data_IF_827951147847
#
_entry.id   IF_827951147847
#
_cell.length_a   1.000
_cell.length_b   1.000
_cell.length_c   1.000
_cell.angle_alpha   90.00
_cell.angle_beta   90.00
_cell.angle_gamma   90.00
#
_symmetry.space_group_name_H-M   'P 1'
#
loop_
_entity.id
_entity.type
_entity.pdbx_description
1 polymer ?
#
# COMPACT_ATOMS: atom_id res chain seq x y z
N UNK A 1 -17.43 18.24 48.75
CA UNK A 1 -17.38 17.26 49.29
C UNK A 1 -17.81 16.21 48.60
N UNK A 2 -17.65 16.01 46.86
CA UNK A 2 -17.88 14.60 46.45
C UNK A 2 -16.94 13.35 45.90
N UNK A 3 -16.02 13.89 46.09
CA UNK A 3 -14.68 12.91 45.73
C UNK A 3 -14.62 11.91 46.32
N UNK A 4 -14.90 11.45 47.62
CA UNK A 4 -15.15 10.74 48.46
C UNK A 4 -16.30 9.76 47.81
N UNK A 5 -16.92 9.87 47.65
CA UNK A 5 -18.26 8.98 47.05
C UNK A 5 -17.95 8.16 45.53
N UNK A 6 -17.41 9.24 44.86
CA UNK A 6 -16.61 8.33 43.48
C UNK A 6 -15.64 7.79 43.55
N UNK A 7 -14.90 7.60 44.82
CA UNK A 7 -13.87 6.68 44.61
C UNK A 7 -14.14 5.44 45.61
N UNK A 8 -15.35 5.41 46.43
CA UNK A 8 -16.28 4.34 46.67
C UNK A 8 -16.89 3.86 45.70
N UNK A 9 -17.54 4.47 45.11
CA UNK A 9 -18.38 3.95 43.80
C UNK A 9 -17.57 3.26 43.09
N UNK A 10 -16.52 3.62 42.52
CA UNK A 10 -15.49 2.86 41.74
C UNK A 10 -15.19 1.48 42.44
N UNK A 11 -14.83 1.73 43.84
CA UNK A 11 -14.15 0.64 44.59
C UNK A 11 -15.29 -0.67 44.79
N UNK A 12 -16.51 0.33 44.75
CA UNK A 12 -17.57 -1.28 45.30
C UNK A 12 -17.96 -1.80 43.72
N UNK A 13 -17.80 -1.03 42.27
CA UNK A 13 -18.19 -1.25 41.20
C UNK A 13 -17.17 -2.65 40.96
N UNK A 14 -15.78 -2.42 41.19
CA UNK A 14 -14.10 -3.08 41.23
C UNK A 14 -14.23 -4.46 41.90
N UNK A 15 -15.48 -4.42 43.02
CA UNK A 15 -15.31 -5.37 43.84
C UNK A 15 -16.65 -6.56 43.70
N UNK A 16 -17.40 -6.15 43.00
CA UNK A 16 -19.01 -7.14 42.52
C UNK A 16 -18.40 -7.48 41.33
N UNK A 17 -18.32 -9.12 41.14
CA UNK A 17 -18.16 -9.78 39.92
C UNK A 17 -18.94 -9.66 38.73
N UNK A 18 -20.07 -9.32 39.05
CA UNK A 18 -21.34 -8.18 37.77
C UNK A 18 -21.11 -7.10 37.67
N UNK A 19 -20.24 -6.11 38.44
CA UNK A 19 -19.65 -5.10 38.52
C UNK A 19 -18.31 -4.62 37.42
N UNK A 20 -17.74 -5.77 38.06
CA UNK A 20 -16.61 -6.29 37.18
C UNK A 20 -16.64 -6.60 35.44
N UNK A 21 -18.12 -7.44 35.20
CA UNK A 21 -18.06 -7.67 34.05
C UNK A 21 -18.80 -6.79 33.74
N UNK A 22 -19.60 -5.78 34.02
CA UNK A 22 -20.30 -4.75 33.49
C UNK A 22 -19.56 -3.40 32.60
N UNK A 23 -18.61 -3.22 33.91
CA UNK A 23 -17.10 -2.15 33.93
C UNK A 23 -16.57 -2.95 32.42
N UNK A 24 -16.13 -4.14 32.43
CA UNK A 24 -15.00 -4.73 31.56
C UNK A 24 -15.85 -4.56 30.04
N UNK A 25 -17.26 -4.71 30.29
CA UNK A 25 -17.77 -4.80 28.56
C UNK A 25 -17.73 -3.82 28.62
N UNK A 26 -18.44 -2.05 29.51
CA UNK A 26 -17.82 -0.83 28.77
C UNK A 26 -16.52 -0.36 28.65
N UNK A 27 -15.56 -0.93 29.28
CA UNK A 27 -14.43 -0.66 28.64
C UNK A 27 -13.67 -1.49 27.63
N UNK A 28 -14.20 -2.76 27.14
CA UNK A 28 -13.95 -3.35 26.03
C UNK A 28 -14.69 -2.34 24.82
N UNK A 29 -15.75 -1.61 25.39
CA UNK A 29 -17.07 -0.97 24.12
C UNK A 29 -16.03 0.30 24.07
N UNK A 30 -15.16 0.91 24.89
CA UNK A 30 -14.38 2.25 24.51
C UNK A 30 -13.35 2.13 24.30
N UNK A 31 -12.36 0.70 24.53
CA UNK A 31 -11.08 0.66 24.82
C UNK A 31 -10.97 -0.48 22.81
N UNK A 32 -10.52 0.15 22.20
CA UNK A 32 -9.82 -0.56 20.76
C UNK A 32 -9.48 -1.38 21.39
N UNK A 33 -9.46 -3.21 20.74
CA UNK A 33 -8.43 -3.90 20.84
C UNK A 33 -7.30 -4.16 20.99
N UNK A 34 -7.08 -2.91 20.31
CA UNK A 34 -5.39 -2.53 19.73
C UNK A 34 -5.33 -2.02 20.93
N UNK A 35 -5.93 -1.46 21.79
CA UNK A 35 -5.72 -0.61 23.03
C UNK A 35 -5.61 -1.62 24.37
N UNK A 36 -6.47 -2.63 24.59
CA UNK A 36 -6.37 -3.47 25.50
C UNK A 36 -5.05 -4.49 25.26
N UNK A 37 -4.97 -4.78 23.90
CA UNK A 37 -3.11 -5.12 23.75
C UNK A 37 -2.23 -4.30 23.87
N UNK A 38 -2.16 -3.11 23.97
CA UNK A 38 -1.29 -1.59 24.36
C UNK A 38 -1.14 -2.06 25.80
N UNK A 39 -2.44 -1.87 26.33
CA UNK A 39 -2.12 -1.58 27.80
C UNK A 39 -1.99 -2.91 28.62
N UNK A 40 -2.01 -4.29 27.80
CA UNK A 40 -1.00 -5.51 28.24
C UNK A 40 -0.07 -5.11 27.93
N UNK A 41 0.51 -4.69 26.99
CA UNK A 41 2.09 -4.88 26.30
C UNK A 41 2.73 -3.90 26.77
N UNK A 42 2.09 -2.76 27.57
CA UNK A 42 2.26 -1.03 28.11
C UNK A 42 3.19 -2.15 29.56
N UNK A 43 3.03 -3.43 30.00
CA UNK A 43 3.55 -3.80 31.45
C UNK A 43 5.23 -3.57 31.48
N UNK A 44 5.71 -3.83 30.11
CA UNK A 44 7.42 -3.16 30.21
C UNK A 44 7.18 -1.86 28.79
N UNK A 45 8.10 -1.37 29.81
CA UNK A 45 8.33 0.29 29.60
C UNK A 45 8.75 0.70 28.24
N UNK A 46 8.12 1.44 27.68
CA UNK A 46 8.50 2.17 26.47
C UNK A 46 8.15 1.92 25.05
N UNK A 47 7.13 0.84 25.52
CA UNK A 47 6.60 0.05 23.99
C UNK A 47 5.66 0.12 23.18
N UNK A 48 4.41 1.07 23.46
CA UNK A 48 3.46 1.54 23.01
C UNK A 48 3.13 1.48 21.61
N UNK A 49 4.05 2.47 20.91
CA UNK A 49 3.94 2.58 19.30
C UNK A 49 4.77 1.53 18.87
N UNK A 50 5.82 1.77 19.47
CA UNK A 50 6.77 0.57 18.51
C UNK A 50 6.05 -1.12 18.33
N UNK A 51 5.32 -1.41 19.08
CA UNK A 51 4.22 -2.46 19.59
C UNK A 51 3.29 -2.81 18.34
N UNK A 52 2.31 -1.79 18.33
CA UNK A 52 1.41 -1.58 17.21
C UNK A 52 2.06 -1.78 15.80
N UNK A 53 3.30 -1.24 15.61
CA UNK A 53 3.87 -1.67 14.43
C UNK A 53 4.17 -2.73 14.39
N UNK A 54 4.82 -3.47 15.33
CA UNK A 54 4.96 -4.95 15.41
C UNK A 54 3.94 -5.79 14.96
N UNK A 55 2.52 -5.27 15.49
CA UNK A 55 1.69 -6.73 14.64
C UNK A 55 1.02 -5.87 13.79
N UNK A 56 0.96 -5.10 13.36
CA UNK A 56 0.47 -4.37 11.87
C UNK A 56 1.77 -5.28 11.08
N UNK A 57 3.22 -4.78 11.16
CA UNK A 57 3.96 -5.68 10.29
C UNK A 57 3.92 -7.28 10.35
N UNK A 58 4.06 -7.38 11.58
CA UNK A 58 3.50 -9.20 11.60
C UNK A 58 2.45 -9.99 10.52
N UNK A 59 1.60 -9.10 10.53
CA UNK A 59 -0.03 -9.43 10.61
C UNK A 59 0.14 -9.32 9.19
N UNK A 60 0.55 -7.82 8.20
CA UNK A 60 0.84 -8.17 6.77
C UNK A 60 1.96 -8.93 5.79
N UNK A 61 3.10 -8.88 6.59
CA UNK A 61 4.23 -9.50 5.64
C UNK A 61 5.05 -10.85 6.90
N UNK A 62 4.02 -11.36 8.09
CA UNK A 62 5.14 -12.27 8.44
C UNK A 62 6.22 -11.98 9.64
N UNK A 63 6.19 -12.47 10.46
CA UNK A 63 7.27 -12.51 11.58
C UNK A 63 8.02 -13.98 12.13
N UNK A 64 8.91 -13.88 12.34
CA UNK A 64 9.80 -14.86 13.05
C UNK A 64 9.37 -14.38 15.00
N UNK A 65 8.48 -15.21 15.06
CA UNK A 65 7.50 -15.37 16.48
C UNK A 65 9.00 -15.96 17.26
N UNK A 66 9.69 -15.37 18.20
CA UNK A 66 10.10 -15.97 19.38
C UNK A 66 9.55 -16.93 20.28
N UNK A 67 10.05 -18.11 20.72
CA UNK A 67 8.82 -18.61 22.23
C UNK A 67 8.33 -18.05 23.26
N UNK A 68 8.93 -17.14 22.91
CA UNK A 68 8.53 -15.78 23.99
C UNK A 68 7.27 -14.86 23.92
N UNK A 69 6.65 -14.69 22.82
CA UNK A 69 5.64 -14.11 22.42
C UNK A 69 4.73 -15.05 22.57
N UNK A 70 2.74 -14.68 23.50
CA UNK A 70 2.37 -15.59 23.69
C UNK A 70 1.44 -16.64 22.88
N UNK A 71 1.05 -17.73 22.71
CA UNK A 71 0.01 -18.48 21.98
C UNK A 71 -0.95 -17.76 21.29
N UNK A 72 -1.82 -17.44 22.39
CA UNK A 72 -3.04 -16.57 21.61
C UNK A 72 -2.55 -15.07 20.57
N UNK A 73 -1.86 -14.59 21.06
CA UNK A 73 -1.12 -13.51 20.44
C UNK A 73 -0.89 -14.27 18.83
N UNK A 74 0.39 -15.51 18.97
CA UNK A 74 0.49 -15.97 17.72
C UNK A 74 -0.50 -16.13 16.56
N UNK A 75 -1.62 -16.90 16.97
CA UNK A 75 -2.79 -17.29 16.64
C UNK A 75 -3.39 -16.26 16.16
N UNK A 76 -4.05 -15.09 16.73
CA UNK A 76 -4.38 -14.05 16.38
C UNK A 76 -4.01 -13.30 15.07
N UNK A 77 -2.67 -13.28 14.85
CA UNK A 77 -1.83 -13.01 13.65
C UNK A 77 -1.79 -13.96 12.90
N UNK A 78 -1.37 -14.92 12.56
CA UNK A 78 -2.11 -15.98 11.88
C UNK A 78 -3.14 -16.49 11.17
N UNK A 79 -4.36 -15.53 12.11
CA UNK A 79 -5.76 -15.73 11.91
C UNK A 79 -6.00 -15.11 11.24
N UNK A 80 -5.39 -13.24 11.04
CA UNK A 80 -4.99 -12.35 10.18
C UNK A 80 -4.69 -12.57 8.85
N UNK A 81 -3.82 -13.34 8.74
CA UNK A 81 -2.94 -13.71 7.41
C UNK A 81 -3.94 -14.60 6.80
N UNK A 82 -4.60 -15.35 7.52
CA UNK A 82 -5.38 -16.50 6.80
C UNK A 82 -6.58 -15.59 6.06
N UNK A 83 -7.22 -14.75 6.66
CA UNK A 83 -7.99 -13.38 6.23
C UNK A 83 -7.82 -12.79 5.29
N UNK A 84 -6.83 -11.92 5.38
CA UNK A 84 -6.13 -11.48 4.28
C UNK A 84 -5.42 -12.50 2.95
N UNK A 85 -4.87 -13.60 3.09
CA UNK A 85 -5.46 -14.54 2.08
C UNK A 85 -6.61 -14.21 1.00
N UNK A 86 -7.40 -14.68 1.94
CA UNK A 86 -9.20 -14.85 1.18
C UNK A 86 -9.22 -13.30 0.42
N UNK A 87 -9.01 -12.23 1.01
CA UNK A 87 -9.11 -10.70 0.70
C UNK A 87 -8.38 -10.63 -0.61
N UNK A 88 -7.42 -10.94 -0.58
CA UNK A 88 -6.50 -10.60 -1.78
C UNK A 88 -6.39 -11.36 -2.82
N UNK A 89 -7.16 -12.71 -2.77
CA UNK A 89 -8.24 -13.86 -3.53
C UNK A 89 -9.57 -13.53 -4.24
N UNK A 90 -10.27 -12.09 -3.18
CA UNK A 90 -11.48 -11.87 -3.36
C UNK A 90 -11.26 -10.30 -4.29
N UNK A 91 -10.16 -9.84 -4.03
CA UNK A 91 -9.39 -8.26 -4.55
C UNK A 91 -8.94 -8.87 -6.02
N UNK A 92 -8.48 -9.56 -6.00
CA UNK A 92 -7.71 -10.17 -7.71
C UNK A 92 -8.95 -10.53 -8.06
N UNK A 93 -9.79 -11.14 -8.48
CA UNK A 93 -11.04 -11.55 -8.83
C UNK A 93 -12.07 -10.81 -9.67
N UNK A 94 -12.23 -9.51 -8.33
CA UNK A 94 -13.18 -7.79 -8.62
C UNK A 94 -12.12 -7.63 -9.60
N UNK A 95 -10.90 -6.92 -9.21
CA UNK A 95 -9.69 -6.62 -10.53
C UNK A 95 -9.91 -7.11 -11.64
N UNK A 96 -9.94 -8.11 -11.61
CA UNK A 96 -10.00 -8.92 -13.42
C UNK A 96 -10.84 -8.05 -14.17
N UNK A 97 -12.39 -7.43 -13.54
CA UNK A 97 -13.65 -6.84 -14.12
C UNK A 97 -13.26 -5.33 -13.84
N UNK A 98 -11.96 -4.95 -13.13
CA UNK A 98 -12.04 -3.20 -13.12
C UNK A 98 -12.32 -2.51 -14.25
N UNK A 99 -12.81 -1.15 -14.73
CA UNK A 99 -12.83 -0.82 -15.29
C UNK A 99 -12.62 0.85 -14.67
N UNK A 100 -11.53 1.83 -15.20
CA UNK A 100 -11.20 3.24 -14.67
C UNK A 100 -10.98 3.61 -13.38
N UNK A 101 -10.06 2.06 -13.01
CA UNK A 101 -9.65 2.54 -11.38
C UNK A 101 -9.64 0.71 -11.32
N UNK A 102 -8.39 0.14 -10.07
CA UNK A 102 -8.54 -1.02 -9.68
C UNK A 102 -8.59 -0.62 -7.93
N UNK A 103 -8.95 -1.67 -7.01
CA UNK A 103 -9.25 -1.47 -5.67
C UNK A 103 -7.72 -1.77 -5.03
N UNK A 104 -6.99 -1.41 -4.14
CA UNK A 104 -6.34 -1.55 -3.66
C UNK A 104 -6.16 -2.17 -2.10
N UNK A 105 -5.70 -3.76 -2.54
CA UNK A 105 -5.83 -4.42 -1.97
C UNK A 105 -4.90 -4.40 -0.44
N UNK A 106 -4.02 -3.45 -0.24
CA UNK A 106 -3.93 -2.75 1.01
C UNK A 106 -4.54 -1.87 1.71
N UNK A 107 -5.26 -1.36 1.44
CA UNK A 107 -6.76 -0.27 1.74
C UNK A 107 -7.38 -1.23 2.25
N UNK A 108 -7.58 -2.17 1.06
CA UNK A 108 -9.02 -3.23 1.51
C UNK A 108 -8.63 -4.14 2.90
N UNK A 109 -7.25 -4.88 3.20
CA UNK A 109 -6.28 -5.55 4.28
C UNK A 109 -6.79 -4.46 5.57
N UNK A 110 -5.95 -3.22 5.32
CA UNK A 110 -6.05 -2.06 6.14
C UNK A 110 -7.16 -2.15 7.15
N UNK A 111 -8.09 -1.46 6.01
CA UNK A 111 -9.69 -1.58 6.46
C UNK A 111 -10.05 -2.63 7.14
N UNK A 112 -9.89 -4.13 6.77
CA UNK A 112 -10.21 -5.04 7.18
C UNK A 112 -9.77 -5.65 8.84
N UNK A 113 -8.44 -5.21 9.09
CA UNK A 113 -7.89 -5.02 10.25
C UNK A 113 -7.94 -3.88 11.44
N UNK A 114 -8.58 -2.93 10.65
CA UNK A 114 -9.25 -2.03 11.41
C UNK A 114 -10.39 -2.19 12.20
N UNK A 115 -11.04 -2.99 11.21
CA UNK A 115 -12.54 -3.11 11.66
C UNK A 115 -12.80 -4.89 12.54
N UNK A 116 -11.87 -5.65 11.84
CA UNK A 116 -12.07 -6.81 12.94
C UNK A 116 -11.21 -7.53 13.20
N UNK A 117 -9.99 -6.75 13.88
CA UNK A 117 -9.04 -7.54 14.36
C UNK A 117 -8.94 -8.09 15.74
N UNK A 118 -9.07 -9.23 15.88
CA UNK A 118 -9.07 -10.13 17.52
C UNK A 118 -10.66 -10.85 16.79
N UNK A 119 -11.54 -10.57 16.28
CA UNK A 119 -12.32 -11.56 15.70
C UNK A 119 -11.68 -12.74 15.03
N UNK A 120 -12.79 -13.66 15.05
CA UNK A 120 -12.47 -15.15 14.01
C UNK A 120 -11.98 -15.18 12.40
N UNK A 121 -11.18 -15.84 12.08
CA UNK A 121 -11.18 -15.66 10.39
C UNK A 121 -12.60 -15.99 9.57
N UNK A 122 -12.56 -14.74 8.96
CA UNK A 122 -13.65 -14.97 8.12
C UNK A 122 -13.89 -16.08 7.15
N UNK A 123 -15.39 -16.74 6.97
CA UNK A 123 -15.55 -17.49 5.62
C UNK A 123 -15.32 -17.07 4.60
N UNK A 124 -14.89 -18.05 3.66
CA UNK A 124 -14.46 -17.09 2.09
C UNK A 124 -15.91 -16.25 1.80
N UNK A 125 -16.94 -16.85 1.71
CA UNK A 125 -18.20 -16.11 1.53
C UNK A 125 -18.66 -14.16 2.04
N UNK A 126 -17.82 -14.36 3.22
CA UNK A 126 -17.83 -13.19 4.51
C UNK A 126 -16.70 -12.24 3.95
N UNK A 127 -15.45 -12.80 3.46
CA UNK A 127 -14.17 -12.33 2.73
C UNK A 127 -14.85 -11.72 1.46
N UNK A 128 -15.34 -11.67 0.62
CA UNK A 128 -16.39 -11.99 -0.92
C UNK A 128 -17.54 -10.77 -0.38
N UNK A 129 -18.32 -10.85 0.83
CA UNK A 129 -19.27 -9.84 1.15
C UNK A 129 -18.23 -8.66 1.46
N UNK A 130 -17.26 -8.45 2.29
CA UNK A 130 -16.71 -7.14 2.53
C UNK A 130 -15.72 -6.56 1.75
N UNK A 131 -15.26 -7.53 1.03
CA UNK A 131 -14.67 -6.83 -0.67
C UNK A 131 -15.50 -6.05 -1.53
N UNK A 132 -17.07 -6.52 -1.32
CA UNK A 132 -18.23 -6.15 -2.33
C UNK A 132 -18.43 -4.26 -1.24
N UNK A 133 -18.11 -4.35 -0.82
CA UNK A 133 -18.33 -3.07 0.74
C UNK A 133 -17.81 -2.16 -0.79
N UNK A 134 -16.25 -2.44 -1.43
CA UNK A 134 -15.33 -1.47 -1.95
C UNK A 134 -15.98 -1.12 -3.48
N UNK A 135 -16.87 -1.34 -3.85
CA UNK A 135 -17.04 -1.35 -5.55
C UNK A 135 -18.69 -0.92 -5.95
N UNK A 136 -18.77 -0.97 -6.76
CA UNK A 136 -19.90 -0.98 -7.48
C UNK A 136 -19.70 -1.63 -8.86
N UNK A 137 -20.99 -2.20 -9.30
CA UNK A 137 -21.18 -3.04 -10.64
C UNK A 137 -22.03 -1.71 -11.46
N UNK A 138 -20.97 -1.92 -12.96
CA UNK A 138 -21.67 -1.22 -13.55
C UNK A 138 -22.02 -2.03 -15.02
N UNK A 139 -23.35 -1.73 -15.86
CA UNK A 139 -23.49 -2.16 -16.93
C UNK A 139 -23.16 -1.16 -18.14
N UNK A 140 -21.79 -1.69 -18.95
CA UNK A 140 -21.32 -0.66 -19.75
C UNK A 140 -21.60 -1.94 -21.43
N UNK A 141 -21.77 -1.35 -22.52
CA UNK A 141 -21.69 -1.73 -23.92
C UNK A 141 -20.35 -1.37 -24.56
N UNK A 142 -20.25 -2.00 -25.55
CA UNK A 142 -18.89 -2.20 -26.10
C UNK A 142 -19.55 -2.91 -27.71
N UNK A 143 -18.96 -2.62 -28.83
CA UNK A 143 -18.64 -2.92 -30.15
C UNK A 143 -17.49 -4.27 -30.34
N UNK A 144 -18.19 -5.66 -30.51
CA UNK A 144 -17.80 -6.68 -30.96
C UNK A 144 -18.36 -6.90 -32.05
N UNK A 145 -17.02 -7.90 -32.44
CA UNK A 145 -17.09 -8.22 -34.04
C UNK A 145 -17.66 -9.43 -34.14
N UNK A 146 -18.25 -10.10 -34.53
CA UNK A 146 -19.08 -11.05 -34.48
C UNK A 146 -19.25 -11.72 -36.08
N UNK A 147 -18.50 -12.84 -36.39
CA UNK A 147 -18.22 -13.75 -37.59
C UNK A 147 -19.36 -14.58 -37.94
N UNK A 148 -20.16 -14.29 -38.67
CA UNK A 148 -21.52 -14.63 -39.32
C UNK A 148 -21.04 -16.11 -39.87
N UNK A 149 -22.23 -17.10 -39.96
CA UNK A 149 -21.77 -18.56 -40.65
C UNK A 149 -21.60 -18.46 -42.25
N UNK A 150 -21.58 -17.17 -42.74
CA UNK A 150 -21.15 -16.47 -44.51
C UNK A 150 -20.04 -16.39 -44.64
N UNK A 151 -18.85 -16.00 -42.98
CA UNK A 151 -18.20 -15.79 -43.12
C UNK A 151 -18.12 -14.04 -43.18
N UNK A 152 -18.63 -13.41 -43.24
CA UNK A 152 -19.18 -11.72 -42.76
C UNK A 152 -18.83 -11.61 -41.30
N UNK A 153 -18.53 -10.09 -41.29
CA UNK A 153 -17.91 -9.82 -40.02
C UNK A 153 -19.20 -8.49 -39.94
N UNK A 154 -19.77 -8.77 -38.41
CA UNK A 154 -20.99 -7.72 -38.10
C UNK A 154 -20.69 -7.25 -37.07
N UNK A 155 -20.12 -5.73 -36.80
CA UNK A 155 -20.42 -5.37 -35.87
C UNK A 155 -21.71 -5.33 -34.54
N UNK A 156 -21.55 -5.86 -33.56
CA UNK A 156 -22.89 -6.14 -32.73
C UNK A 156 -21.90 -5.53 -31.20
N UNK A 157 -23.48 -4.44 -30.90
CA UNK A 157 -23.45 -4.28 -29.11
C UNK A 157 -23.62 -5.09 -28.32
N UNK A 158 -22.42 -5.14 -27.20
CA UNK A 158 -22.61 -6.18 -26.30
C UNK A 158 -22.80 -5.28 -24.98
N UNK A 159 -23.53 -5.87 -24.50
CA UNK A 159 -23.33 -4.93 -22.81
C UNK A 159 -22.75 -6.24 -21.94
N UNK A 160 -21.60 -5.48 -20.90
CA UNK A 160 -21.14 -5.99 -20.18
C UNK A 160 -21.31 -5.50 -19.00
N UNK A 161 -20.70 -6.45 -18.08
CA UNK A 161 -20.82 -6.18 -16.36
C UNK A 161 -19.11 -5.55 -16.35
N UNK A 162 -19.12 -4.42 -15.04
CA UNK A 162 -18.06 -4.06 -15.38
C UNK A 162 -18.19 -3.46 -13.51
N UNK A 163 -16.31 -3.62 -12.86
CA UNK A 163 -16.75 -3.13 -11.45
C UNK A 163 -15.70 -1.82 -11.42
N UNK A 164 -16.35 -0.67 -10.63
CA UNK A 164 -15.85 0.62 -10.44
C UNK A 164 -15.90 0.63 -9.09
N UNK A 165 -14.57 0.87 -8.40
CA UNK A 165 -13.98 1.50 -7.17
C UNK A 165 -14.82 2.06 -6.77
N UNK A 166 -15.54 2.27 -5.61
CA UNK A 166 -16.54 3.32 -4.92
C UNK A 166 -15.30 3.68 -3.93
N UNK A 167 -15.64 5.43 -3.55
CA UNK A 167 -15.65 6.66 -2.71
C UNK A 167 -14.90 5.97 -1.59
N UNK A 168 -14.15 6.12 -0.54
CA UNK A 168 -14.03 5.63 0.71
C UNK A 168 -15.42 6.18 1.60
N UNK A 169 -15.55 6.76 1.34
CA UNK A 169 -16.72 7.60 2.29
C UNK A 169 -17.69 6.58 1.59
N UNK A 170 -18.39 6.47 0.35
CA UNK A 170 -19.02 5.30 0.59
C UNK A 170 -19.03 3.87 0.77
N UNK A 171 -17.55 3.45 0.52
CA UNK A 171 -17.48 2.23 1.01
C UNK A 171 -17.49 1.88 2.49
N UNK A 172 -17.43 3.17 3.23
CA UNK A 172 -17.93 2.89 4.80
C UNK A 172 -18.97 3.11 5.10
N UNK A 173 -20.00 3.85 3.90
CA UNK A 173 -21.24 3.48 4.33
C UNK A 173 -21.55 1.92 4.08
N UNK A 174 -21.47 1.34 3.29
CA UNK A 174 -21.65 -0.24 2.89
C UNK A 174 -21.19 -1.00 4.20
N UNK A 175 -19.99 -0.81 4.54
CA UNK A 175 -19.12 -1.23 5.75
C UNK A 175 -19.71 -1.22 7.17
N UNK A 176 -20.32 0.07 7.10
CA UNK A 176 -21.81 -0.30 8.24
C UNK A 176 -22.69 -0.66 8.27
N UNK A 177 -23.47 -0.93 7.11
CA UNK A 177 -24.15 -1.89 6.67
C UNK A 177 -24.11 -3.27 6.88
N UNK A 178 -22.90 -3.46 6.15
CA UNK A 178 -22.21 -5.09 6.16
C UNK A 178 -22.22 -5.39 7.89
N UNK A 179 -21.68 -4.58 8.49
CA UNK A 179 -21.37 -4.68 10.03
C UNK A 179 -22.36 -4.90 10.97
N UNK A 180 -23.94 -4.40 10.81
CA UNK A 180 -24.74 -4.17 11.33
C UNK A 180 -24.79 -2.72 12.62
N UNK A 181 -23.55 -1.91 11.99
CA UNK A 181 -23.31 -0.87 13.57
C UNK A 181 -22.32 0.15 12.36
N UNK A 182 -22.32 1.61 12.89
CA UNK A 182 -21.84 2.58 12.68
C UNK A 182 -20.27 2.09 12.54
N UNK A 183 -19.73 2.64 11.28
CA UNK A 183 -18.01 2.59 11.46
C UNK A 183 -17.54 4.29 12.01
N UNK A 184 -17.24 4.10 13.10
CA UNK A 184 -16.70 5.24 13.74
C UNK A 184 -15.61 5.95 13.29
N UNK A 185 -15.57 7.00 13.44
CA UNK A 185 -14.05 8.01 12.84
C UNK A 185 -13.33 7.85 13.18
N UNK A 186 -12.68 7.33 14.65
CA UNK A 186 -11.73 6.80 15.17
C UNK A 186 -11.03 5.50 14.36
N UNK A 187 -12.50 4.01 14.10
CA UNK A 187 -12.22 3.33 13.21
C UNK A 187 -11.64 3.65 11.52
N UNK A 188 -11.90 4.42 11.23
CA UNK A 188 -11.85 5.32 10.46
C UNK A 188 -10.22 6.00 10.13
N UNK A 189 -9.97 6.36 11.03
CA UNK A 189 -8.51 6.99 11.39
C UNK A 189 -7.59 5.73 11.32
N UNK A 190 -8.24 5.08 12.36
CA UNK A 190 -6.80 3.61 12.33
C UNK A 190 -6.82 2.79 11.36
N UNK A 191 -7.97 2.39 10.14
CA UNK A 191 -7.63 2.08 9.23
C UNK A 191 -6.67 3.16 7.98
N UNK A 192 -6.76 4.09 8.02
CA UNK A 192 -5.78 5.60 7.47
C UNK A 192 -4.53 5.21 7.98
N UNK A 193 -4.50 5.16 9.02
CA UNK A 193 -2.95 4.80 10.04
C UNK A 193 -2.26 4.05 9.38
N UNK A 194 -3.19 2.39 9.79
CA UNK A 194 -2.40 1.17 9.21
C UNK A 194 -1.83 1.33 7.93
N UNK A 195 -3.18 1.45 6.94
CA UNK A 195 -2.67 1.76 5.30
C UNK A 195 -1.30 2.59 4.96
N UNK A 196 -1.07 3.66 6.00
CA UNK A 196 -0.06 4.27 5.81
C UNK A 196 1.18 3.62 6.81
N UNK A 197 1.02 3.26 7.51
CA UNK A 197 1.92 2.19 8.20
C UNK A 197 2.59 1.21 6.74
N UNK A 198 1.64 0.48 6.25
CA UNK A 198 2.09 -0.26 5.95
C UNK A 198 2.64 -0.29 4.34
N UNK A 199 1.99 0.74 3.45
CA UNK A 199 2.48 1.38 2.20
C UNK A 199 3.12 2.72 2.55
N UNK A 200 3.69 3.01 3.04
CA UNK A 200 4.70 4.47 3.48
C UNK A 200 4.17 5.43 3.59
N UNK A 201 4.39 6.73 3.87
CA UNK A 201 4.15 7.85 4.17
C UNK A 201 3.91 8.81 3.21
N UNK A 202 2.41 8.78 2.93
CA UNK A 202 1.41 9.49 2.37
C UNK A 202 1.52 10.92 1.76
N UNK A 203 2.78 11.21 1.15
CA UNK A 203 2.82 12.39 -0.19
C UNK A 203 4.17 13.66 0.86
N UNK A 204 4.82 12.75 1.38
CA UNK A 204 6.86 13.25 1.92
C UNK A 204 7.42 12.20 2.95
N UNK A 205 8.61 11.91 3.08
CA UNK A 205 9.19 12.13 3.11
C UNK A 205 10.00 12.95 3.90
N UNK A 206 10.13 13.25 5.48
CA UNK A 206 10.66 14.59 5.47
C UNK A 206 12.24 14.74 5.97
N UNK A 207 12.63 14.13 4.81
CA UNK A 207 14.34 13.96 4.45
C UNK A 207 14.47 15.49 4.21
N UNK A 208 15.78 16.19 5.46
CA UNK A 208 16.28 17.51 5.32
C UNK A 208 17.79 17.30 5.06
N UNK A 209 18.36 16.21 4.82
CA UNK A 209 19.72 16.42 4.16
C UNK A 209 19.77 16.54 2.54
N UNK A 210 20.95 16.47 2.13
CA UNK A 210 21.04 16.45 0.90
C UNK A 210 20.88 16.31 -0.46
N UNK A 211 19.82 16.65 -1.25
CA UNK A 211 19.58 15.74 -2.58
C UNK A 211 19.63 16.37 -3.61
N UNK A 212 19.91 15.84 -4.45
CA UNK A 212 20.24 16.60 -6.15
C UNK A 212 18.61 16.30 -6.68
N UNK A 213 17.56 17.59 -6.87
CA UNK A 213 16.62 17.43 -7.84
C UNK A 213 16.48 17.02 -8.93
N UNK A 214 15.43 16.01 -9.89
CA UNK A 214 14.95 15.49 -11.14
C UNK A 214 15.73 16.66 -11.72
N UNK A 215 16.05 16.61 -13.41
CA UNK A 215 16.39 17.79 -14.30
C UNK A 215 14.56 17.99 -14.57
N UNK A 216 14.91 19.15 -15.55
CA UNK A 216 13.98 20.01 -16.15
C UNK A 216 12.84 19.77 -17.21
N UNK A 217 13.27 18.98 -18.29
CA UNK A 217 13.02 18.87 -19.12
C UNK A 217 13.00 16.60 -19.42
N UNK A 218 11.04 16.78 -20.42
CA UNK A 218 11.13 15.46 -20.02
C UNK A 218 12.28 14.91 -21.38
N UNK A 219 13.35 13.41 -21.03
CA UNK A 219 13.61 12.85 -21.93
C UNK A 219 13.16 11.77 -22.43
N UNK A 220 12.65 11.23 -23.44
CA UNK A 220 11.46 9.92 -23.57
C UNK A 220 12.82 8.91 -23.66
N UNK A 221 12.31 7.97 -22.71
CA UNK A 221 13.17 6.55 -22.29
C UNK A 221 13.18 5.68 -24.30
N UNK A 222 13.83 5.79 -24.50
CA UNK A 222 14.54 4.81 -25.74
C UNK A 222 14.91 3.49 -25.42
N UNK A 223 14.23 2.59 -25.99
CA UNK A 223 14.49 0.64 -26.15
C UNK A 223 16.32 0.48 -26.04
N UNK A 224 16.87 1.62 -27.02
CA UNK A 224 18.41 1.40 -26.80
C UNK A 224 19.46 2.14 -26.06
N UNK A 225 18.72 2.66 -25.16
CA UNK A 225 19.06 3.24 -24.05
C UNK A 225 19.52 1.50 -22.89
N UNK A 226 18.67 0.83 -23.11
CA UNK A 226 18.56 -0.68 -22.64
C UNK A 226 19.60 -1.02 -23.07
N UNK A 227 20.37 -2.09 -21.73
CA UNK A 227 21.83 -3.06 -21.88
C UNK A 227 21.09 -3.75 -22.81
N UNK A 228 20.10 -4.79 -22.17
CA UNK A 228 19.10 -5.67 -22.22
C UNK A 228 17.85 -5.73 -22.91
N UNK A 229 17.42 -5.00 -23.39
CA UNK A 229 15.23 -5.11 -23.33
C UNK A 229 15.41 -6.48 -23.62
N UNK A 230 15.57 -7.54 -23.41
CA UNK A 230 14.87 -9.03 -23.32
C UNK A 230 14.98 -9.63 -22.24
N UNK A 231 15.54 -9.02 -21.20
CA UNK A 231 15.21 -9.42 -19.71
C UNK A 231 14.94 -8.19 -18.76
N UNK A 232 14.53 -8.96 -17.64
CA UNK A 232 14.05 -7.25 -16.82
C UNK A 232 15.21 -7.68 -15.86
N UNK A 233 16.46 -6.68 -16.10
CA UNK A 233 17.79 -6.96 -15.44
C UNK A 233 17.94 -5.44 -14.65
N UNK A 234 18.42 -5.79 -13.66
CA UNK A 234 19.15 -4.44 -12.63
C UNK A 234 20.08 -3.39 -13.38
N UNK A 235 21.10 -3.83 -14.43
CA UNK A 235 21.70 -2.59 -15.26
C UNK A 235 20.20 -1.92 -15.96
N UNK A 236 19.33 -2.30 -16.76
CA UNK A 236 18.09 -1.68 -17.33
C UNK A 236 17.63 -0.66 -16.55
N UNK A 237 17.20 -1.58 -15.06
CA UNK A 237 16.31 -0.89 -13.39
C UNK A 237 17.35 0.03 -13.38
N UNK A 238 18.63 0.21 -12.90
CA UNK A 238 19.46 1.17 -13.06
C UNK A 238 18.92 2.65 -14.47
N UNK A 239 19.47 2.18 -15.59
CA UNK A 239 18.86 3.11 -16.37
C UNK A 239 17.65 3.53 -16.72
N UNK A 240 16.39 2.53 -16.68
CA UNK A 240 15.48 3.79 -16.24
C UNK A 240 15.08 4.42 -15.04
N UNK A 241 15.14 4.08 -13.78
CA UNK A 241 15.47 5.31 -12.74
C UNK A 241 16.42 6.44 -12.79
N UNK A 242 17.71 6.38 -13.61
CA UNK A 242 18.49 7.33 -14.17
C UNK A 242 17.73 8.61 -14.94
N UNK A 243 16.76 7.78 -16.02
CA UNK A 243 16.22 8.22 -16.90
C UNK A 243 15.47 9.06 -16.22
N UNK A 244 14.45 8.80 -15.46
CA UNK A 244 13.47 9.18 -15.04
C UNK A 244 13.59 10.11 -13.91
N UNK A 245 14.99 10.16 -13.14
CA UNK A 245 15.59 11.26 -12.78
C UNK A 245 15.86 12.45 -13.42
N UNK A 246 16.72 12.23 -14.38
CA UNK A 246 17.28 12.86 -15.22
C UNK A 246 16.05 14.17 -16.18
N UNK A 247 14.87 13.38 -16.33
CA UNK A 247 14.02 13.95 -16.54
C UNK A 247 12.45 14.56 -16.10
N UNK A 248 13.39 14.79 -14.54
CA UNK A 248 12.08 15.31 -13.66
C UNK A 248 11.24 14.81 -13.42
N UNK A 249 10.58 13.95 -12.99
CA UNK A 249 9.85 13.18 -12.97
C UNK A 249 8.94 13.57 -11.58
N UNK A 250 7.91 13.45 -11.65
CA UNK A 250 6.70 14.17 -10.13
C UNK A 250 6.89 13.48 -9.31
N UNK A 251 6.27 13.20 -8.07
CA UNK A 251 5.48 12.49 -7.11
C UNK A 251 3.95 12.72 -6.94
N UNK A 252 3.13 11.29 -7.43
CA UNK A 252 1.76 10.89 -6.94
C UNK A 252 1.77 9.82 -6.49
N UNK A 253 1.34 9.77 -5.42
CA UNK A 253 0.95 8.55 -4.67
C UNK A 253 0.29 7.88 -5.77
N UNK A 254 0.69 6.52 -5.74
CA UNK A 254 -0.37 5.34 -6.22
C UNK A 254 0.09 5.14 -7.77
N UNK A 255 0.72 6.03 -8.33
CA UNK A 255 1.20 6.38 -9.39
C UNK A 255 2.75 5.27 -9.83
N UNK A 256 2.94 4.78 -10.89
CA UNK A 256 3.97 4.05 -11.51
C UNK A 256 4.67 4.47 -12.88
N UNK A 257 4.79 5.34 -13.03
CA UNK A 257 5.67 6.28 -14.08
C UNK A 257 4.74 6.79 -15.32
N UNK A 258 3.56 6.32 -14.80
CA UNK A 258 2.30 7.10 -16.07
C UNK A 258 2.56 8.91 -16.30
N UNK A 259 2.25 9.33 -17.40
CA UNK A 259 2.01 10.99 -17.28
C UNK A 259 0.74 11.18 -16.97
N UNK A 260 0.94 12.20 -15.50
CA UNK A 260 -0.42 12.26 -14.63
C UNK A 260 -1.23 13.62 -15.77
N UNK A 261 -2.37 13.06 -16.05
CA UNK A 261 -3.73 13.41 -16.73
C UNK A 261 -4.44 14.20 -15.57
N UNK A 262 -4.83 15.11 -16.42
CA UNK A 262 -6.37 15.53 -15.19
C UNK A 262 -7.34 14.57 -15.24
N UNK A 263 -7.39 13.51 -15.27
CA UNK A 263 -8.75 12.53 -15.16
C UNK A 263 -7.72 11.57 -13.79
N UNK A 264 -6.34 11.33 -14.51
CA UNK A 264 -5.84 10.21 -13.33
C UNK A 264 -5.76 10.98 -12.10
N UNK A 265 -5.25 12.32 -11.91
CA UNK A 265 -4.89 12.89 -11.17
C UNK A 265 -6.27 13.33 -10.38
N UNK A 266 -8.11 13.24 -11.16
CA UNK A 266 -8.96 13.45 -10.62
C UNK A 266 -9.17 12.07 -9.55
N UNK A 267 -8.82 10.87 -10.89
CA UNK A 267 -8.97 9.74 -9.72
C UNK A 267 -8.18 9.36 -8.55
N UNK A 268 -6.69 9.83 -8.77
CA UNK A 268 -6.21 9.86 -7.79
C UNK A 268 -6.68 10.73 -6.35
N UNK A 269 -6.91 11.71 -6.45
CA UNK A 269 -7.66 12.99 -5.46
C UNK A 269 -8.54 12.14 -4.65
N UNK A 270 -9.75 11.05 -5.49
CA UNK A 270 -10.42 10.40 -5.09
C UNK A 270 -9.88 8.84 -4.10
N UNK A 271 -9.49 8.55 -4.71
CA UNK A 271 -8.47 7.56 -4.01
C UNK A 271 -7.40 7.40 -2.70
N UNK A 272 -6.94 8.84 -2.73
CA UNK A 272 -6.25 9.15 -1.72
C UNK A 272 -6.41 10.32 -1.22
N UNK A 273 -7.53 10.79 -1.03
CA UNK A 273 -7.78 12.22 -0.01
C UNK A 273 -6.54 13.20 0.54
N UNK A 274 -6.31 12.15 1.67
CA UNK A 274 -5.11 12.75 2.60
C UNK A 274 -3.72 13.14 2.08
N UNK A 275 -3.75 12.13 1.23
CA UNK A 275 -1.92 12.05 0.36
C UNK A 275 -2.12 12.11 -0.97
N UNK A 276 -2.87 12.62 -1.77
CA UNK A 276 -2.43 13.34 -3.00
C UNK A 276 -3.29 14.64 -2.94
N UNK A 277 -5.30 14.75 -2.27
CA UNK A 277 -6.21 15.83 -1.68
C UNK A 277 -4.93 16.80 -1.24
N UNK A 278 -4.25 16.91 0.01
CA UNK A 278 -3.42 17.67 1.01
C UNK A 278 -2.78 18.26 -0.22
N UNK A 279 -1.83 17.96 -0.89
CA UNK A 279 -1.16 18.50 -1.71
C UNK A 279 -1.91 18.83 -3.74
N UNK A 280 -3.39 18.83 -3.73
CA UNK A 280 -3.49 18.85 -5.34
C UNK A 280 -3.15 20.22 -5.83
N UNK A 281 -3.41 21.32 -5.03
CA UNK A 281 -2.85 22.57 -5.75
C UNK A 281 -1.20 22.34 -6.15
N UNK A 282 -0.25 22.10 -5.01
CA UNK A 282 1.20 21.93 -5.85
C UNK A 282 1.00 20.51 -6.81
N UNK A 283 0.65 19.29 -6.96
CA UNK A 283 0.64 18.71 -7.47
C UNK A 283 0.29 19.14 -9.50
N UNK A 284 -1.15 20.21 -9.07
CA UNK A 284 -1.64 20.68 -10.17
C UNK A 284 -0.42 21.57 -11.03
N UNK A 285 0.35 22.24 -10.00
CA UNK A 285 1.29 23.12 -10.27
C UNK A 285 2.57 22.98 -10.83
N UNK A 286 2.76 21.35 -10.59
CA UNK A 286 4.10 20.94 -10.89
C UNK A 286 4.36 19.60 -11.33
N UNK A 287 3.33 18.67 -11.55
CA UNK A 287 3.62 17.41 -11.90
C UNK A 287 2.58 17.28 -13.39
N UNK A 288 1.43 18.19 -13.02
CA UNK A 288 0.43 18.10 -14.82
C UNK A 288 1.41 17.67 -15.87
N UNK A 289 0.93 16.63 -16.65
CA UNK A 289 1.65 16.82 -17.92
C UNK A 289 3.17 15.70 -17.79
N UNK A 290 3.50 16.02 -16.29
CA UNK A 290 4.91 14.63 -16.39
C UNK A 290 4.51 13.51 -16.03
N UNK A 291 5.49 12.55 -16.42
CA UNK A 291 5.20 11.15 -15.65
C UNK A 291 5.79 11.44 -14.34
N UNK A 292 5.01 10.87 -13.33
CA UNK A 292 4.80 10.72 -11.91
C UNK A 292 5.10 9.22 -11.55
N UNK A 293 5.59 9.23 -10.37
CA UNK A 293 5.57 7.32 -9.87
C UNK A 293 5.56 8.09 -8.06
N UNK A 294 5.36 7.03 -7.33
CA UNK A 294 5.49 6.84 -5.90
C UNK A 294 6.61 6.29 -5.75
N UNK A 295 7.05 5.90 -4.21
CA UNK A 295 8.78 5.51 -4.33
C UNK A 295 8.74 3.77 -4.62
N UNK A 296 7.90 2.72 -4.83
CA UNK A 296 7.59 1.83 -5.16
C UNK A 296 7.61 1.25 -6.74
N UNK A 297 6.25 2.19 -6.99
CA UNK A 297 5.44 2.84 -8.21
C UNK A 297 6.98 3.14 -9.16
N UNK A 298 8.06 3.98 -8.79
CA UNK A 298 9.40 4.28 -9.80
C UNK A 298 9.93 2.86 -10.18
N UNK A 299 10.11 1.51 -9.16
CA UNK A 299 10.51 -0.15 -9.74
C UNK A 299 9.62 -0.43 -9.74
N UNK A 300 8.02 -0.59 -9.52
CA UNK A 300 7.52 -1.55 -10.43
C UNK A 300 7.20 -0.82 -12.00
N UNK A 301 7.25 0.17 -12.27
CA UNK A 301 7.12 0.82 -13.80
C UNK A 301 8.21 0.42 -14.65
N UNK A 302 9.52 -0.04 -14.28
CA UNK A 302 10.69 -0.39 -15.08
C UNK A 302 10.29 -2.01 -14.98
N UNK A 303 9.61 -2.90 -14.16
CA UNK A 303 8.70 -4.65 -13.82
C UNK A 303 7.86 -4.34 -14.62
N UNK A 304 6.93 -3.48 -15.06
CA UNK A 304 5.72 -3.35 -16.16
C UNK A 304 6.03 -2.42 -17.46
N UNK A 305 7.17 -1.96 -18.08
CA UNK A 305 7.40 -1.44 -18.97
C UNK A 305 7.51 -2.99 -20.38
N UNK A 306 6.91 -2.34 -20.95
CA UNK A 306 6.97 -3.04 -22.69
C UNK A 306 7.95 -2.48 -23.42
N UNK A 307 9.08 -3.49 -23.88
CA UNK A 307 10.26 -2.83 -24.80
C UNK A 307 9.44 -2.67 -25.97
N UNK A 308 8.39 -3.22 -26.15
CA UNK A 308 8.14 -3.20 -27.98
C UNK A 308 7.03 -2.17 -28.36
N UNK A 309 6.80 -1.23 -26.80
CA UNK A 309 5.75 -0.11 -27.24
C UNK A 309 6.15 0.83 -26.34
N UNK A 310 7.47 0.80 -25.47
CA UNK A 310 7.89 1.34 -24.36
C UNK A 310 6.59 2.27 -23.70
N UNK A 311 5.43 1.82 -23.49
CA UNK A 311 4.85 1.87 -22.55
C UNK A 311 4.54 1.22 -21.25
N UNK A 312 4.08 1.00 -20.13
CA UNK A 312 3.83 1.05 -19.01
C UNK A 312 2.57 -0.09 -18.71
N UNK A 313 2.79 -1.06 -18.57
CA UNK A 313 1.39 -1.94 -18.91
C UNK A 313 1.32 -2.10 -17.35
N UNK A 314 0.11 -2.34 -16.67
CA UNK A 314 -0.23 -2.37 -15.49
C UNK A 314 -0.45 -3.84 -14.96
N UNK A 315 0.18 -4.26 -13.98
CA UNK A 315 0.69 -5.87 -13.25
C UNK A 315 0.89 -7.24 -14.39
N UNK A 316 1.61 -6.42 -15.60
CA UNK A 316 2.39 -7.18 -16.45
C UNK A 316 4.19 -7.87 -16.59
N UNK A 317 4.43 -8.64 -17.19
CA UNK A 317 6.28 -8.90 -17.25
C UNK A 317 5.99 -10.10 -15.76
N UNK A 318 5.02 -10.11 -15.36
CA UNK A 318 5.72 -11.03 -13.52
C UNK A 318 5.74 -10.65 -12.38
N UNK A 319 6.01 -8.81 -12.63
CA UNK A 319 6.29 -8.05 -11.32
C UNK A 319 4.87 -8.04 -10.79
N UNK A 320 4.88 -8.18 -9.81
CA UNK A 320 3.61 -7.96 -8.52
C UNK A 320 3.07 -6.61 -8.18
N UNK A 321 2.01 -6.46 -8.12
CA UNK A 321 1.22 -5.01 -7.56
C UNK A 321 1.54 -5.00 -5.98
N UNK A 322 2.74 -5.03 -5.50
CA UNK A 322 2.97 -4.67 -4.23
C UNK A 322 3.42 -3.20 -3.72
N UNK A 323 3.08 -3.02 -2.07
CA UNK A 323 3.62 -2.02 -1.35
C UNK A 323 5.49 -2.27 -1.35
N UNK A 324 6.21 -0.86 -0.97
CA UNK A 324 7.68 -0.87 -0.59
C UNK A 324 8.36 -2.12 0.37
N UNK A 325 7.25 -1.94 1.60
CA UNK A 325 7.49 -3.20 2.29
C UNK A 325 7.03 -4.69 1.76
N UNK A 326 5.93 -4.97 1.31
CA UNK A 326 5.96 -5.86 0.61
C UNK A 326 7.32 -6.45 -0.19
N UNK A 327 7.54 -5.55 -0.93
CA UNK A 327 8.52 -5.75 -1.93
C UNK A 327 10.15 -5.98 -1.36
N UNK A 328 10.17 -5.80 -0.09
CA UNK A 328 10.86 -6.07 0.69
C UNK A 328 11.18 -7.33 1.70
N UNK A 329 9.71 -7.80 1.98
CA UNK A 329 9.02 -8.79 2.54
C UNK A 329 9.37 -10.02 1.93
N UNK A 330 9.23 -10.22 0.28
CA UNK A 330 8.53 -10.90 -0.67
C UNK A 330 10.32 -11.60 -1.16
N UNK A 331 11.29 -10.81 -1.13
CA UNK A 331 12.90 -10.45 -1.22
C UNK A 331 13.25 -11.90 -1.21
N UNK A 332 13.74 -12.72 -2.19
CA UNK A 332 14.23 -14.00 -1.61
C UNK A 332 15.69 -13.56 -1.22
N UNK A 333 16.47 -12.59 -1.57
CA UNK A 333 18.29 -12.04 -1.08
C UNK A 333 18.17 -10.49 -0.98
N UNK A 334 18.61 -10.42 0.64
CA UNK A 334 18.25 -9.28 0.85
C UNK A 334 18.90 -9.39 2.85
N UNK A 335 19.67 -8.30 2.94
CA UNK A 335 20.33 -7.95 3.99
C UNK A 335 20.00 -6.23 5.04
N UNK A 336 21.12 -6.20 5.83
CA UNK A 336 20.98 -5.13 6.73
C UNK A 336 21.96 -4.34 5.82
N UNK A 337 21.48 -3.12 5.44
CA UNK A 337 22.62 -2.19 4.90
C UNK A 337 24.06 -2.00 4.78
N UNK A 338 24.22 -2.33 6.08
CA UNK A 338 25.55 -2.21 6.61
C UNK A 338 26.75 -3.64 5.94
N UNK A 339 25.87 -4.70 5.28
CA UNK A 339 26.10 -5.75 4.54
C UNK A 339 26.05 -5.92 3.06
N UNK A 340 25.42 -4.50 2.67
CA UNK A 340 24.84 -4.21 1.04
C UNK A 340 25.80 -4.50 0.00
N UNK A 341 26.42 -5.35 -1.13
CA UNK A 341 27.29 -5.18 -1.80
C UNK A 341 27.07 -4.38 -2.58
N UNK A 342 28.25 -4.11 -3.58
CA UNK A 342 28.43 -2.82 -4.27
C UNK A 342 27.53 -3.41 -5.74
N UNK A 343 26.55 -3.43 -5.78
CA UNK A 343 25.80 -3.59 -7.12
C UNK A 343 24.73 -3.16 -7.42
N UNK A 344 25.10 -1.92 -8.43
CA UNK A 344 23.77 -1.09 -9.21
C UNK A 344 23.12 -2.04 -9.75
N UNK A 345 21.40 -1.43 -9.52
CA UNK A 345 19.75 -1.84 -9.02
C UNK A 345 19.69 -2.55 -8.23
N UNK A 346 20.49 -3.21 -6.82
CA UNK A 346 19.55 -3.14 -6.13
C UNK A 346 18.48 -2.17 -5.05
N UNK A 347 17.55 -2.86 -5.05
CA UNK A 347 16.67 -1.68 -3.80
C UNK A 347 17.49 -1.42 -2.64
N UNK A 348 17.17 -0.50 -2.31
CA UNK A 348 17.65 -0.01 -0.71
C UNK A 348 16.11 0.08 -0.02
N UNK A 349 16.06 0.28 1.50
CA UNK A 349 14.55 -0.29 1.97
C UNK A 349 14.83 0.58 3.41
N UNK A 350 14.01 1.58 3.83
CA UNK A 350 13.23 1.53 4.98
C UNK A 350 12.17 1.17 5.22
N UNK A 351 11.13 1.25 6.32
CA UNK A 351 10.25 0.71 6.52
C UNK A 351 8.87 1.88 5.87
N UNK A 352 8.18 1.43 5.03
CA UNK A 352 7.71 2.35 4.11
C UNK A 352 7.77 3.13 3.39
N UNK A 353 9.62 3.32 2.66
CA UNK A 353 10.09 3.46 1.53
C UNK A 353 11.15 2.91 0.87
N UNK A 354 11.71 3.27 -0.42
CA UNK A 354 12.25 2.27 -1.22
C UNK A 354 13.06 3.03 -2.36
N UNK A 355 14.19 2.68 -2.46
CA UNK A 355 15.19 3.24 -3.77
C UNK A 355 15.67 2.60 -4.45
N UNK A 356 16.48 2.94 -5.43
CA UNK A 356 17.21 1.87 -6.38
C UNK A 356 18.78 2.87 -6.34
N UNK A 357 19.57 1.32 -5.68
CA UNK A 357 20.95 1.83 -5.59
C UNK A 357 21.91 2.37 -6.90
N UNK A 358 22.16 3.38 -7.58
CA UNK A 358 22.75 3.20 -9.14
C UNK A 358 24.48 3.36 -9.07
N UNK A 359 24.97 3.08 -7.87
CA UNK A 359 26.52 2.60 -7.42
C UNK A 359 27.13 3.88 -7.17
N UNK A 360 28.29 3.46 -6.57
CA UNK A 360 28.81 5.31 -6.04
C UNK A 360 28.65 5.33 -5.31
N UNK A 361 27.72 4.92 -4.17
CA UNK A 361 27.10 5.19 -3.14
C UNK A 361 26.16 6.07 -3.52
N UNK A 362 25.73 6.15 -4.27
CA UNK A 362 24.34 7.12 -4.85
C UNK A 362 22.68 6.16 -4.97
N UNK A 363 21.87 6.57 -4.54
CA UNK A 363 20.70 6.11 -4.72
C UNK A 363 19.83 7.20 -5.73
N UNK A 364 18.59 7.01 -6.51
CA UNK A 364 17.59 6.90 -7.06
C UNK A 364 16.26 6.90 -6.39
N UNK A 365 15.62 7.58 -6.20
CA UNK A 365 14.22 7.63 -5.34
C UNK A 365 13.31 8.54 -5.94
N UNK A 366 11.90 8.25 -6.03
CA UNK A 366 11.18 8.96 -5.95
C UNK A 366 10.38 9.51 -3.98
N UNK A 367 10.98 10.53 -3.71
CA UNK A 367 10.97 10.63 -2.22
C UNK A 367 9.74 11.61 -1.89
N UNK A 368 9.00 12.03 -2.44
CA UNK A 368 7.53 12.49 -1.99
C UNK A 368 7.09 13.71 -2.80
N UNK A 369 5.93 13.78 -2.39
CA UNK A 369 4.94 14.58 -3.43
C UNK A 369 5.70 16.13 -3.60
N UNK A 370 6.34 16.84 -2.98
CA UNK A 370 7.26 17.89 -2.94
C UNK A 370 8.41 17.83 -3.53
N UNK A 371 9.04 16.91 -3.67
CA UNK A 371 10.17 16.69 -4.44
C UNK A 371 10.52 15.76 -6.19
N UNK A 372 9.03 14.89 -5.74
CA UNK A 372 10.02 14.27 -7.28
C UNK A 372 10.31 13.22 -6.99
N UNK A 373 11.25 12.29 -8.39
CA UNK A 373 12.22 11.25 -8.29
C UNK A 373 13.68 12.46 -7.94
N UNK A 374 14.57 11.99 -7.18
CA UNK A 374 15.73 12.95 -6.87
C UNK A 374 16.95 11.41 -6.48
N UNK A 375 18.09 12.16 -6.66
CA UNK A 375 19.08 11.64 -6.32
C UNK A 375 19.53 12.05 -4.76
N UNK A 376 19.85 10.91 -4.13
CA UNK A 376 20.69 11.12 -2.76
C UNK A 376 21.90 10.21 -2.41
N UNK A 377 22.69 10.40 -1.05
CA UNK A 377 23.51 9.95 -0.66
C UNK A 377 22.96 8.34 -0.37
N UNK A 378 24.01 7.08 -0.45
CA UNK A 378 23.14 5.91 0.37
C UNK A 378 23.23 6.40 1.74
N UNK A 379 24.43 6.98 2.35
CA UNK A 379 25.13 7.01 3.92
C UNK A 379 24.22 7.97 4.16
N UNK A 380 23.80 8.35 5.16
CA UNK A 380 23.13 9.35 5.90
C UNK A 380 21.31 9.54 5.64
N UNK A 381 21.01 8.72 4.60
CA UNK A 381 19.63 8.86 3.96
C UNK A 381 18.75 7.74 5.14
N UNK A 382 19.12 7.15 6.03
CA UNK A 382 18.33 6.25 6.70
C UNK A 382 17.86 4.73 6.13
N UNK A 383 18.62 4.49 5.22
CA UNK A 383 18.33 2.95 4.66
C UNK A 383 18.44 2.24 5.48
N UNK A 384 17.94 0.98 6.17
CA UNK A 384 17.95 -0.11 6.77
C UNK A 384 18.29 -1.55 6.20
N UNK A 385 18.24 -1.62 5.70
CA UNK A 385 18.30 -3.07 4.54
C UNK A 385 18.15 -3.10 3.07
N UNK A 386 18.96 -3.75 2.08
CA UNK A 386 18.69 -3.72 0.87
C UNK A 386 18.48 -5.53 0.33
N UNK A 387 17.84 -4.99 -1.30
CA UNK A 387 16.96 -6.58 -1.51
C UNK A 387 17.64 -6.66 -3.04
N UNK A 388 17.78 -7.87 -3.40
CA UNK A 388 17.08 -7.85 -5.03
C UNK A 388 15.83 -7.72 -5.21
N UNK A 389 15.35 -7.05 -5.89
CA UNK A 389 13.46 -6.74 -6.26
C UNK A 389 13.76 -8.40 -7.27
N UNK A 390 12.58 -8.64 -6.51
CA UNK A 390 11.64 -9.96 -7.09
C UNK A 390 11.44 -9.82 -8.81
N UNK A 391 11.86 -10.42 -9.39
CA UNK A 391 11.41 -10.64 -11.00
C UNK A 391 12.59 -9.73 -11.17
N UNK A 392 13.70 -9.80 -11.06
CA UNK A 392 14.70 -8.62 -11.63
C UNK A 392 15.56 -9.56 -11.80
N UNK A 393 16.50 -9.45 -12.84
CA UNK A 393 18.17 -10.17 -12.44
C UNK A 393 19.01 -9.42 -12.18
N UNK A 394 20.00 -10.23 -11.82
CA UNK A 394 21.65 -9.29 -11.35
C UNK A 394 22.76 -10.39 -11.66
N UNK A 395 22.74 -11.51 -12.66
CA UNK A 395 23.84 -12.36 -12.96
C UNK A 395 24.60 -11.38 -14.32
#
# INVERSE_FOLDING_TARGET
MAIPALARLAAAVLSNEDGRRTAGKVLALILSPIIILAAFLCCFGDGASQHNNAVVSAAFYGAEFSDKVPKEYRTHITEMQEAFSLLDSATVYVNQKAEGGSLDPVQVKAVFFALCFGDNVPTRSAADRFVDCFYKTETRTRMVTVVQEDGTEEQVEETYEVTVPLPMEEAYEKLTTWRGRVVTDAERSNAVDIYAMVMGSMGGDTFNGDYESGGSAPIELDVSMLTDPTTKNAADLVTYVTNAWNSGWGYVWGTYGQVLTPELLQYKLTQYPDGVGKYADFIRANWLGKHTADCVGLIKGYGWLSTDTMTIDYGTHGMPDIGANEMFYNATRRGGIDTMPDTPGLAVWKSGHIGVYIGNGEVVEAMGTKYGVVKTQLEGRGWTHWLEVPGIEYE
#
